data_IF_935955321521
#
_entry.id   IF_935955321521
#
_cell.length_a   1.000
_cell.length_b   1.000
_cell.length_c   1.000
_cell.angle_alpha   90.00
_cell.angle_beta   90.00
_cell.angle_gamma   90.00
#
_symmetry.space_group_name_H-M   'P 1'
#
loop_
_entity.id
_entity.type
_entity.pdbx_description
1 polymer ?
#
# COMPACT_ATOMS: atom_id res chain seq x y z
N UNK A 1 -17.68 1.00 19.07
CA UNK A 1 -16.32 0.24 19.08
C UNK A 1 -15.38 0.45 17.69
N UNK A 2 -14.53 1.17 18.63
CA UNK A 2 -12.79 1.42 17.59
C UNK A 2 -12.40 0.03 17.37
N UNK A 3 -11.79 -0.24 16.18
CA UNK A 3 -10.96 -1.26 15.69
C UNK A 3 -10.04 -1.11 15.02
N UNK A 4 -9.17 -1.99 15.27
CA UNK A 4 -7.57 -1.64 14.24
C UNK A 4 -7.32 -3.06 13.06
N UNK A 5 -7.14 -2.44 12.06
CA UNK A 5 -6.53 -3.94 11.00
C UNK A 5 -5.16 -3.66 10.60
N UNK A 6 -4.80 -5.26 11.45
CA UNK A 6 -3.26 -5.03 10.69
C UNK A 6 -2.85 -5.53 9.64
N UNK A 7 -3.35 -5.41 8.66
CA UNK A 7 -3.11 -5.58 7.31
C UNK A 7 -3.96 -5.12 6.15
N UNK A 8 -3.69 -4.70 4.99
CA UNK A 8 -4.14 -4.84 3.42
C UNK A 8 -3.44 -4.44 2.85
N UNK A 9 -3.12 -5.02 1.17
CA UNK A 9 -2.08 -4.95 0.51
C UNK A 9 -2.85 -4.11 -0.91
N UNK A 10 -3.71 -2.98 -0.55
CA UNK A 10 -4.15 -1.59 -0.97
C UNK A 10 -3.08 -0.86 -2.27
N UNK A 11 -2.16 -0.54 -1.25
CA UNK A 11 -0.54 0.48 -1.80
C UNK A 11 -0.30 -0.32 -3.15
N UNK A 12 0.10 -1.65 -2.67
CA UNK A 12 0.56 -2.62 -3.67
C UNK A 12 -0.05 -2.04 -5.51
N UNK A 13 -1.31 -2.35 -4.89
CA UNK A 13 -2.46 -2.01 -6.06
C UNK A 13 -2.52 -0.78 -7.08
N UNK A 14 -3.14 0.54 -5.88
CA UNK A 14 -2.91 1.76 -6.49
C UNK A 14 -1.12 2.34 -7.03
N UNK A 15 -0.04 1.80 -6.40
CA UNK A 15 1.18 2.36 -7.15
C UNK A 15 1.50 1.45 -7.79
N UNK A 16 0.34 0.66 -8.78
CA UNK A 16 1.06 -0.11 -9.91
C UNK A 16 1.70 -1.85 -9.59
N UNK A 17 0.90 -2.84 -8.81
CA UNK A 17 1.86 -3.99 -8.32
C UNK A 17 2.37 -4.31 -9.58
N UNK A 18 3.04 -5.26 -9.60
CA UNK A 18 3.99 -6.19 -10.67
C UNK A 18 2.57 -7.33 -11.48
N UNK A 19 2.36 -7.05 -12.58
CA UNK A 19 1.68 -7.79 -12.88
C UNK A 19 0.54 -8.47 -12.92
N UNK A 20 -0.45 -8.58 -11.69
CA UNK A 20 -1.67 -9.17 -11.07
C UNK A 20 -2.76 -9.14 -11.96
N UNK A 21 -2.14 -8.49 -13.26
CA UNK A 21 -3.88 -8.25 -14.43
C UNK A 21 -4.98 -7.74 -13.34
N UNK A 22 -4.74 -6.97 -12.54
CA UNK A 22 -5.28 -6.09 -11.34
C UNK A 22 -5.22 -5.16 -12.03
N UNK A 23 -6.30 -4.05 -12.67
CA UNK A 23 -6.03 -3.11 -13.13
C UNK A 23 -6.29 -2.20 -11.85
N UNK A 24 -5.32 -0.62 -11.62
CA UNK A 24 -5.47 0.18 -11.12
C UNK A 24 -6.49 0.73 -10.84
N UNK A 25 -7.02 0.96 -9.20
CA UNK A 25 -7.78 1.48 -9.05
C UNK A 25 -8.10 2.67 -9.36
N UNK A 26 -9.54 3.19 -9.74
CA UNK A 26 -9.98 4.33 -10.72
C UNK A 26 -9.78 5.48 -9.65
N UNK A 27 -9.58 5.64 -8.34
CA UNK A 27 -9.30 6.26 -6.97
C UNK A 27 -8.25 6.27 -6.83
N UNK A 28 -8.08 6.95 -5.68
CA UNK A 28 -6.68 6.57 -4.68
C UNK A 28 -7.13 6.36 -3.45
N UNK A 29 -5.79 6.65 -2.29
CA UNK A 29 -5.92 6.03 -0.71
C UNK A 29 -7.59 6.47 -0.34
N UNK A 30 -8.17 7.38 -0.74
CA UNK A 30 -9.21 8.29 -0.01
C UNK A 30 -10.46 7.23 -0.03
N UNK A 31 -10.36 7.43 -1.19
CA UNK A 31 -11.40 6.59 -2.06
C UNK A 31 -10.68 5.73 -3.38
N UNK A 32 -11.37 4.76 -3.41
CA UNK A 32 -11.34 3.48 -4.90
C UNK A 32 -12.21 2.64 -4.80
N UNK A 33 -12.28 2.00 -5.76
CA UNK A 33 -12.78 0.63 -6.26
C UNK A 33 -12.30 -0.94 -5.36
N UNK A 34 -11.29 -1.00 -4.62
CA UNK A 34 -10.76 -1.92 -4.02
C UNK A 34 -11.72 -2.28 -2.77
N UNK A 35 -10.52 -3.19 -1.73
CA UNK A 35 -11.39 -3.18 -0.58
C UNK A 35 -11.67 -2.11 0.64
N UNK A 36 -10.35 -1.79 0.51
CA UNK A 36 -9.57 -0.54 1.58
C UNK A 36 -9.83 0.68 1.01
N UNK A 37 -10.25 1.27 1.83
CA UNK A 37 -9.57 3.15 1.66
C UNK A 37 -10.44 3.89 2.33
N UNK A 38 -9.88 5.24 2.61
CA UNK A 38 -9.84 6.03 4.16
C UNK A 38 -11.66 6.07 4.43
N UNK A 39 -12.35 6.37 2.92
CA UNK A 39 -13.42 6.64 3.35
C UNK A 39 -14.74 5.84 4.00
N UNK A 40 -14.54 4.49 3.65
CA UNK A 40 -15.02 3.19 4.10
C UNK A 40 -14.67 2.99 5.78
N UNK A 41 -13.28 3.31 5.77
CA UNK A 41 -12.16 2.97 7.06
C UNK A 41 -13.31 3.87 8.16
N UNK A 42 -13.28 5.09 7.93
CA UNK A 42 -13.94 6.00 8.90
C UNK A 42 -15.21 5.68 9.13
N UNK A 43 -16.17 5.07 8.06
CA UNK A 43 -17.29 4.92 7.71
C UNK A 43 -17.67 3.54 8.83
N UNK A 44 -16.81 2.64 9.06
CA UNK A 44 -16.49 1.66 9.65
C UNK A 44 -16.30 1.81 10.87
N UNK A 45 -15.67 2.81 11.25
CA UNK A 45 -15.10 3.39 12.54
C UNK A 45 -13.52 2.71 12.96
N UNK A 46 -12.91 2.15 11.86
CA UNK A 46 -11.81 2.10 12.06
C UNK A 46 -10.87 3.19 12.97
N UNK A 47 -10.09 3.00 13.81
CA UNK A 47 -9.22 3.79 14.66
C UNK A 47 -7.98 3.94 13.72
N UNK A 48 -7.27 2.37 13.25
CA UNK A 48 -5.95 2.42 12.51
C UNK A 48 -6.34 1.54 11.37
N UNK A 49 -5.26 1.17 10.94
CA UNK A 49 -5.19 0.63 9.35
C UNK A 49 -4.00 0.50 8.92
N UNK A 50 -3.12 -0.95 9.07
CA UNK A 50 -1.66 -0.84 8.70
C UNK A 50 -1.88 -1.51 7.34
N UNK A 51 -1.42 -0.64 6.49
CA UNK A 51 -0.98 -1.03 4.54
C UNK A 51 0.74 -1.77 4.98
N UNK A 52 0.00 -2.56 4.11
CA UNK A 52 1.47 -3.59 3.33
C UNK A 52 2.20 -2.94 2.83
N UNK A 53 3.63 -2.52 2.57
CA UNK A 53 4.29 -1.79 1.35
C UNK A 53 5.06 -3.51 0.69
N UNK A 54 4.69 -4.16 0.77
CA UNK A 54 5.17 -5.60 0.38
C UNK A 54 5.52 -6.19 -1.15
N UNK A 55 6.53 -6.51 -1.41
CA UNK A 55 6.74 -6.75 -2.89
C UNK A 55 7.32 -8.38 -3.36
N UNK A 56 7.27 -8.41 -4.05
CA UNK A 56 7.76 -10.42 -4.12
C UNK A 56 8.68 -10.04 -5.33
N UNK A 57 9.90 -10.55 -4.59
CA UNK A 57 11.34 -10.31 -5.71
C UNK A 57 11.16 -11.02 -6.97
N UNK A 58 10.41 -12.44 -6.97
CA UNK A 58 10.09 -12.83 -7.94
C UNK A 58 9.47 -11.92 -9.35
N UNK A 59 8.69 -11.26 -9.26
CA UNK A 59 7.78 -10.39 -9.48
C UNK A 59 8.67 -9.54 -10.61
N UNK A 60 10.00 -9.34 -10.43
CA UNK A 60 11.36 -8.51 -11.36
C UNK A 60 11.95 -9.74 -11.63
N UNK A 61 12.05 -11.28 -12.02
CA UNK A 61 12.62 -11.79 -12.44
C UNK A 61 12.27 -13.15 -13.34
N UNK A 62 10.96 -12.52 -13.95
CA UNK A 62 10.23 -13.98 -14.80
C UNK A 62 10.53 -15.50 -13.99
N UNK A 63 10.20 -15.15 -12.63
CA UNK A 63 10.14 -16.55 -12.08
C UNK A 63 11.38 -16.95 -11.79
N UNK A 64 12.80 -16.80 -12.17
CA UNK A 64 14.04 -17.14 -11.60
C UNK A 64 14.48 -16.19 -10.15
N UNK A 65 14.52 -16.57 -9.09
CA UNK A 65 14.78 -15.51 -8.15
C UNK A 65 16.34 -15.64 -8.02
N UNK A 66 17.03 -14.83 -8.84
CA UNK A 66 19.03 -14.97 -9.20
C UNK A 66 18.56 -13.78 -7.99
N UNK A 67 19.82 -14.09 -6.90
CA UNK A 67 20.30 -12.73 -6.28
C UNK A 67 21.10 -12.08 -6.61
N UNK A 68 20.36 -10.82 -7.49
CA UNK A 68 21.18 -10.26 -8.51
C UNK A 68 20.55 -8.83 -7.66
N UNK A 69 21.83 -7.76 -7.98
CA UNK A 69 21.51 -6.60 -7.01
C UNK A 69 20.26 -5.70 -7.65
N UNK A 70 20.18 -6.00 -9.43
CA UNK A 70 19.48 -5.24 -9.75
C UNK A 70 17.89 -5.39 -9.30
N UNK A 71 17.54 -6.75 -9.07
CA UNK A 71 16.23 -7.26 -8.63
C UNK A 71 15.98 -6.05 -7.37
N UNK A 72 16.94 -6.68 -6.40
CA UNK A 72 16.71 -5.74 -5.25
C UNK A 72 16.56 -4.60 -5.51
N UNK A 73 17.23 -3.53 -6.27
CA UNK A 73 16.99 -2.28 -6.64
C UNK A 73 16.07 -1.99 -6.92
N UNK A 74 15.06 -3.01 -7.97
CA UNK A 74 13.55 -2.49 -8.36
C UNK A 74 12.46 -3.05 -7.41
N UNK A 75 13.23 -3.50 -6.67
CA UNK A 75 12.21 -4.34 -5.27
C UNK A 75 11.72 -2.81 -4.38
N UNK A 76 13.07 -2.67 -4.13
CA UNK A 76 13.75 -1.02 -3.04
C UNK A 76 12.69 -0.12 -3.34
N UNK A 77 12.91 0.22 -4.84
CA UNK A 77 12.21 1.44 -5.51
C UNK A 77 10.96 0.92 -5.41
N UNK A 78 10.01 0.26 -5.80
CA UNK A 78 8.70 -0.04 -5.34
C UNK A 78 8.38 0.34 -4.15
N UNK A 79 9.45 -0.47 -3.02
CA UNK A 79 8.63 -0.07 -1.78
C UNK A 79 8.57 1.57 -1.31
N UNK A 80 9.92 2.02 -1.77
CA UNK A 80 9.67 3.32 -1.48
C UNK A 80 8.49 4.39 -2.49
N UNK A 81 7.92 3.92 -3.94
CA UNK A 81 7.13 4.01 -4.26
C UNK A 81 5.62 4.20 -3.58
N UNK A 82 5.54 3.17 -2.95
CA UNK A 82 4.02 2.18 -1.95
C UNK A 82 4.19 3.95 -1.19
N UNK A 83 5.20 4.39 -0.22
CA UNK A 83 5.55 4.89 1.01
C UNK A 83 5.44 6.23 0.49
N UNK A 84 6.12 6.26 -0.65
CA UNK A 84 5.43 8.07 -1.36
C UNK A 84 4.87 8.38 -1.55
N UNK A 85 3.66 7.70 -2.30
CA UNK A 85 2.44 7.39 -2.01
C UNK A 85 1.00 7.62 -1.39
N UNK A 86 1.78 7.51 0.13
CA UNK A 86 0.91 7.23 0.85
C UNK A 86 0.87 8.46 1.58
N UNK A 87 2.64 8.85 2.02
CA UNK A 87 2.88 9.95 2.32
C UNK A 87 2.22 11.26 1.62
N UNK A 88 1.86 11.33 0.53
CA UNK A 88 1.25 12.42 -0.27
C UNK A 88 -0.10 12.82 -0.54
N UNK A 89 -0.37 11.73 0.31
CA UNK A 89 -1.75 11.12 0.32
C UNK A 89 -2.50 11.63 1.32
N UNK A 90 -1.62 12.08 2.19
CA UNK A 90 -2.16 12.68 3.78
C UNK A 90 -3.03 13.80 3.71
N UNK A 91 -4.14 13.68 4.94
CA UNK A 91 -4.65 15.18 5.00
C UNK A 91 -5.47 14.85 5.85
N UNK A 92 -6.06 16.09 6.45
CA UNK A 92 -7.06 15.83 7.80
C UNK A 92 -7.61 14.35 8.56
N UNK A 93 -7.85 13.81 7.31
CA UNK A 93 -9.05 12.75 7.37
C UNK A 93 -7.83 11.26 7.29
N UNK A 94 -6.87 11.52 6.91
CA UNK A 94 -5.91 10.40 6.88
C UNK A 94 -4.49 10.52 7.06
N UNK A 95 -4.23 10.26 8.14
CA UNK A 95 -2.38 10.58 8.70
C UNK A 95 -1.89 9.54 8.96
N UNK A 96 -0.69 9.41 8.73
CA UNK A 96 0.75 8.46 9.27
C UNK A 96 1.08 8.56 10.28
N UNK A 97 0.30 7.36 11.40
CA UNK A 97 1.03 7.36 12.65
C UNK A 97 2.59 7.04 12.56
N UNK A 98 3.18 8.20 13.49
CA UNK A 98 4.76 8.14 13.58
C UNK A 98 5.30 7.66 15.18
N UNK A 99 4.28 7.81 15.92
CA UNK A 99 4.16 7.85 17.41
C UNK A 99 2.94 7.15 18.08
N UNK A 100 3.70 6.91 19.08
CA UNK A 100 2.11 6.58 20.03
C UNK A 100 0.87 7.63 20.33
N UNK A 101 1.14 8.81 20.71
CA UNK A 101 0.65 10.10 20.59
C UNK A 101 -0.13 10.52 19.26
N UNK A 102 0.19 9.80 18.05
CA UNK A 102 -0.40 10.41 16.91
C UNK A 102 -1.87 9.12 16.70
#
# INVERSE_FOLDING_TARGET
MKWIDLHCDTLSILTGGADTGIKRGRAGLRENNLCVDARRLKEAGAAAQFFACYVNASDFCNGEVRRNGEIWDRAYRKILSMTAYAACAQDERFRIARSAED
#
